data_IF_502451232127
#
_entry.id   IF_502451232127
#
_cell.length_a   1.000
_cell.length_b   1.000
_cell.length_c   1.000
_cell.angle_alpha   90.00
_cell.angle_beta   90.00
_cell.angle_gamma   90.00
#
_symmetry.space_group_name_H-M   'P 1'
#
loop_
_entity.id
_entity.type
_entity.pdbx_description
1 polymer ?
#
# COMPACT_ATOMS: atom_id res chain seq x y z
N UNK A 1 -19.46 -14.87 7.94
CA UNK A 1 -17.94 -14.05 8.43
C UNK A 1 -17.60 -12.80 8.05
N UNK A 2 -17.33 -12.82 6.24
CA UNK A 2 -17.35 -11.29 5.75
C UNK A 2 -18.05 -10.47 5.78
N UNK A 3 -19.19 -10.52 5.82
CA UNK A 3 -20.32 -9.58 5.75
C UNK A 3 -19.74 -8.63 7.30
N UNK A 4 -19.78 -9.14 8.66
CA UNK A 4 -19.29 -8.69 9.99
C UNK A 4 -17.67 -7.83 9.58
N UNK A 5 -16.82 -8.84 8.75
CA UNK A 5 -16.09 -7.67 8.96
C UNK A 5 -15.54 -6.37 7.86
N UNK A 6 -16.53 -6.61 6.92
CA UNK A 6 -17.39 -5.42 6.14
C UNK A 6 -17.46 -4.56 6.91
N UNK A 7 -18.59 -4.39 8.03
CA UNK A 7 -18.86 -3.86 8.62
C UNK A 7 -18.13 -2.69 9.65
N UNK A 8 -17.39 -3.81 10.63
CA UNK A 8 -16.29 -3.11 11.53
C UNK A 8 -15.48 -2.64 10.73
N UNK A 9 -14.79 -3.22 9.24
CA UNK A 9 -13.65 -2.31 8.71
C UNK A 9 -14.44 -0.78 8.19
N UNK A 10 -15.68 -0.18 7.94
CA UNK A 10 -16.00 0.77 7.39
C UNK A 10 -16.20 1.35 8.83
N UNK A 11 -16.79 1.03 10.39
CA UNK A 11 -16.34 1.93 11.08
C UNK A 11 -15.28 2.36 11.49
N UNK A 12 -14.25 1.55 11.17
CA UNK A 12 -12.75 2.69 11.35
C UNK A 12 -12.27 3.42 10.27
N UNK A 13 -13.26 3.24 9.19
CA UNK A 13 -12.75 4.72 8.46
C UNK A 13 -13.32 6.08 8.64
N UNK A 14 -12.57 7.40 8.58
CA UNK A 14 -13.00 8.25 8.74
C UNK A 14 -13.86 9.34 7.76
N UNK A 15 -14.16 10.59 7.77
CA UNK A 15 -14.69 11.30 6.83
C UNK A 15 -13.69 11.78 5.74
N UNK A 16 -12.43 12.06 6.12
CA UNK A 16 -11.80 12.22 5.28
C UNK A 16 -10.72 10.96 4.24
N UNK A 17 -11.17 10.25 4.08
CA UNK A 17 -10.75 8.61 3.42
C UNK A 17 -9.62 7.91 4.80
N UNK A 18 -9.37 8.44 5.81
CA UNK A 18 -8.21 8.07 6.03
C UNK A 18 -9.42 6.60 7.02
N UNK A 19 -8.54 6.21 8.38
CA UNK A 19 -8.43 4.56 8.70
C UNK A 19 -8.20 4.84 10.25
N UNK A 20 -8.81 4.09 10.90
CA UNK A 20 -8.21 3.53 12.67
C UNK A 20 -8.05 2.63 12.62
N UNK A 21 -7.44 2.28 14.13
CA UNK A 21 -7.06 0.70 13.71
C UNK A 21 -8.97 -0.23 14.91
N UNK A 22 -9.38 1.06 15.27
CA UNK A 22 -10.79 0.62 16.16
C UNK A 22 -11.83 1.49 15.50
N UNK A 23 -12.91 1.02 15.93
CA UNK A 23 -14.40 1.64 15.53
C UNK A 23 -14.01 2.73 16.42
N UNK A 24 -14.42 4.19 15.93
CA UNK A 24 -14.44 5.26 16.60
C UNK A 24 -13.05 6.03 17.42
N UNK A 25 -11.70 5.47 16.78
CA UNK A 25 -10.63 5.65 16.87
C UNK A 25 -9.97 7.29 16.60
N UNK A 26 -9.67 7.45 17.44
CA UNK A 26 -9.23 9.24 17.80
C UNK A 26 -8.21 9.59 16.56
N UNK A 27 -7.43 8.27 16.15
CA UNK A 27 -5.99 8.76 15.56
C UNK A 27 -6.04 7.96 14.06
N UNK A 28 -6.63 8.55 13.49
CA UNK A 28 -6.48 7.98 12.11
C UNK A 28 -5.23 8.10 11.12
N UNK A 29 -4.54 7.11 10.50
CA UNK A 29 -3.11 7.04 10.23
C UNK A 29 -3.20 6.40 8.84
N UNK A 30 -2.48 6.81 7.79
CA UNK A 30 -2.24 7.37 6.58
C UNK A 30 -1.88 5.70 6.16
N UNK A 31 -0.88 4.80 6.96
CA UNK A 31 -0.36 3.41 7.06
C UNK A 31 -1.64 2.76 7.32
N UNK A 32 -2.96 3.09 7.52
CA UNK A 32 -4.13 2.03 7.72
C UNK A 32 -4.83 2.31 6.90
N UNK A 33 -4.61 2.85 5.56
CA UNK A 33 -5.74 3.44 4.53
C UNK A 33 -6.01 2.16 3.56
N UNK A 34 -4.85 2.30 2.65
CA UNK A 34 -4.51 0.63 2.32
C UNK A 34 -5.07 -0.56 2.89
N UNK A 35 -4.74 -0.98 4.19
CA UNK A 35 -4.80 -1.83 4.99
C UNK A 35 -6.51 -1.90 4.47
N UNK A 36 -7.45 -1.08 4.86
CA UNK A 36 -8.82 -0.73 5.05
C UNK A 36 -9.61 -0.69 4.15
N UNK A 37 -9.20 0.18 2.72
CA UNK A 37 -9.56 -0.34 1.67
C UNK A 37 -9.45 -1.78 0.98
N UNK A 38 -8.48 -2.39 1.06
CA UNK A 38 -8.20 -3.79 0.59
C UNK A 38 -9.19 -4.75 1.25
N UNK A 39 -9.19 -4.80 2.37
CA UNK A 39 -10.05 -5.29 3.62
C UNK A 39 -11.26 -5.28 3.27
N UNK A 40 -11.88 -3.98 2.59
CA UNK A 40 -13.19 -3.74 2.09
C UNK A 40 -13.06 -4.33 0.77
N UNK A 41 -12.49 -4.44 -0.20
CA UNK A 41 -12.59 -4.73 -1.30
C UNK A 41 -12.75 -6.82 -1.48
N UNK A 42 -11.82 -7.50 -0.60
CA UNK A 42 -11.53 -8.61 -0.24
C UNK A 42 -12.59 -8.87 0.28
N UNK A 43 -13.50 -7.85 0.87
CA UNK A 43 -15.15 -8.43 1.26
C UNK A 43 -15.87 -8.21 0.06
N UNK A 44 -15.75 -8.07 -0.73
CA UNK A 44 -17.03 -7.70 -1.35
C UNK A 44 -17.63 -6.26 -1.64
N UNK A 45 -16.95 -5.31 -0.58
CA UNK A 45 -17.50 -3.95 -0.68
C UNK A 45 -16.73 -2.83 -1.05
N UNK A 46 -16.00 -3.11 -2.01
CA UNK A 46 -14.83 -2.25 -2.83
C UNK A 46 -15.50 -0.83 -3.50
N UNK A 47 -16.48 -0.84 -3.76
CA UNK A 47 -17.83 0.05 -4.08
C UNK A 47 -18.25 0.36 -3.21
N UNK A 48 -18.00 0.54 -1.78
CA UNK A 48 -18.66 1.40 -0.69
C UNK A 48 -17.85 2.66 -0.30
N UNK A 49 -18.53 3.81 0.13
CA UNK A 49 -18.34 5.20 0.17
C UNK A 49 -17.24 5.31 1.07
N UNK A 50 -16.81 4.14 1.92
CA UNK A 50 -15.70 4.23 2.64
C UNK A 50 -14.64 3.72 1.86
N UNK A 51 -14.61 3.02 0.94
CA UNK A 51 -13.39 2.51 0.33
C UNK A 51 -13.22 3.43 -1.01
N UNK A 52 -14.30 4.10 -1.73
CA UNK A 52 -13.80 4.92 -2.28
C UNK A 52 -13.01 6.07 -1.96
N UNK A 53 -13.52 7.33 -0.75
CA UNK A 53 -12.67 7.86 -0.08
C UNK A 53 -11.37 7.39 0.33
N UNK A 54 -10.87 6.23 0.86
CA UNK A 54 -9.68 5.93 0.56
C UNK A 54 -9.03 5.47 -0.27
N UNK A 55 -9.53 5.39 -1.44
CA UNK A 55 -8.95 4.99 -2.95
C UNK A 55 -8.86 6.78 -3.48
N UNK A 56 -9.73 7.75 -2.81
CA UNK A 56 -9.69 8.89 -3.44
C UNK A 56 -8.27 9.74 -2.16
N UNK A 57 -7.86 9.32 -1.23
CA UNK A 57 -7.16 9.80 -0.60
C UNK A 57 -5.47 9.17 -1.40
N UNK A 58 -5.85 7.54 -1.39
CA UNK A 58 -4.58 7.50 -1.91
C UNK A 58 -4.17 8.08 -3.25
N UNK A 59 -5.13 8.43 -4.10
CA UNK A 59 -4.63 9.06 -5.04
C UNK A 59 -4.23 10.32 -4.80
N UNK A 60 -4.71 11.21 -4.18
CA UNK A 60 -3.55 12.68 -3.68
C UNK A 60 -2.58 12.30 -3.06
N UNK A 61 -2.50 11.44 -2.23
CA UNK A 61 -1.15 11.07 -1.51
C UNK A 61 -0.18 10.65 -2.55
N UNK A 62 -0.55 10.37 -3.93
CA UNK A 62 0.84 10.31 -4.84
C UNK A 62 1.23 11.03 -5.61
N UNK A 63 0.77 12.33 -5.33
CA UNK A 63 1.37 13.74 -5.58
C UNK A 63 2.87 14.18 -4.62
N UNK A 64 2.77 13.51 -3.51
CA UNK A 64 3.83 13.15 -2.70
C UNK A 64 5.09 11.71 -2.87
N UNK A 65 5.22 11.82 -3.98
CA UNK A 65 5.68 10.05 -4.00
C UNK A 65 6.56 9.17 -3.37
N UNK A 66 6.66 8.34 -3.47
CA UNK A 66 8.23 7.36 -2.61
C UNK A 66 9.03 7.68 -2.84
N UNK A 67 9.76 7.74 -1.99
CA UNK A 67 11.37 8.10 -2.85
C UNK A 67 12.06 7.19 -1.67
N UNK A 68 13.58 6.61 -2.19
CA UNK A 68 14.16 5.98 -0.99
C UNK A 68 15.51 7.32 -0.80
N UNK A 69 15.09 8.48 -0.30
CA UNK A 69 16.56 9.22 0.09
C UNK A 69 16.05 9.78 1.48
N UNK A 70 17.20 9.57 2.20
CA UNK A 70 17.04 9.81 3.27
C UNK A 70 16.55 11.10 4.30
N UNK A 71 16.03 10.53 5.30
CA UNK A 71 14.88 11.93 5.72
C UNK A 71 14.14 11.71 5.48
N UNK A 72 13.35 11.18 4.13
CA UNK A 72 11.86 10.99 3.61
C UNK A 72 10.74 10.83 4.74
N UNK A 73 9.53 11.33 4.78
CA UNK A 73 8.51 11.08 5.61
C UNK A 73 7.12 10.23 4.42
N UNK A 74 7.44 10.18 3.52
CA UNK A 74 6.38 9.75 2.63
C UNK A 74 6.67 7.90 2.31
N UNK A 75 7.92 7.41 2.52
CA UNK A 75 8.01 5.77 2.10
C UNK A 75 7.60 5.20 3.16
N UNK A 76 7.11 4.68 3.95
CA UNK A 76 6.70 3.85 5.04
C UNK A 76 6.17 2.51 4.34
N UNK A 77 7.06 1.61 4.17
CA UNK A 77 7.18 0.23 3.47
C UNK A 77 5.50 -0.70 3.74
N UNK A 78 5.66 -0.22 5.12
CA UNK A 78 3.65 -1.04 5.32
C UNK A 78 3.03 -0.41 4.70
N UNK A 79 2.50 0.07 4.81
CA UNK A 79 1.86 1.44 4.29
C UNK A 79 2.10 1.66 2.47
N UNK A 80 2.92 1.18 1.71
CA UNK A 80 2.87 1.38 0.70
C UNK A 80 2.36 -0.09 0.06
N UNK A 81 3.26 -1.34 0.75
CA UNK A 81 2.63 -2.45 0.64
C UNK A 81 1.07 -3.00 0.69
N UNK A 82 0.25 -2.32 1.20
CA UNK A 82 -1.10 -2.51 1.42
C UNK A 82 -1.66 -1.51 0.52
N UNK A 83 -1.15 -0.32 0.03
CA UNK A 83 -1.66 0.63 -0.42
C UNK A 83 -1.47 0.37 -2.42
N UNK A 84 -0.34 -0.27 -2.72
CA UNK A 84 0.29 -0.97 -4.27
C UNK A 84 -1.20 -1.87 -4.15
N UNK A 85 -1.55 -2.79 -3.14
CA UNK A 85 -2.69 -3.89 -3.64
C UNK A 85 -3.37 -3.22 -3.90
N UNK A 86 -4.18 -2.62 -3.14
CA UNK A 86 -5.28 -1.72 -3.19
C UNK A 86 -5.72 -0.60 -4.49
N UNK A 87 -4.51 -0.19 -5.03
CA UNK A 87 -4.70 0.77 -5.74
C UNK A 87 -4.41 -0.43 -7.27
N UNK A 88 -4.09 -1.44 -7.08
CA UNK A 88 -4.01 -2.75 -8.54
C UNK A 88 -5.11 -3.21 -8.59
N UNK A 89 -5.73 -3.38 -7.33
CA UNK A 89 -7.34 -4.16 -7.90
C UNK A 89 -8.38 -3.18 -8.04
N UNK A 90 -8.16 -1.66 -6.93
CA UNK A 90 -9.14 -1.02 -7.87
C UNK A 90 -8.61 -0.72 -9.48
N UNK A 91 -7.67 -0.71 -10.27
CA UNK A 91 -7.11 -0.23 -11.46
C UNK A 91 -7.48 1.16 -11.68
N UNK A 92 -7.76 1.62 -12.93
CA UNK A 92 -8.22 2.53 -13.34
C UNK A 92 -6.94 3.82 -13.03
N UNK A 93 -7.49 5.37 -13.28
CA UNK A 93 -6.57 6.02 -12.57
C UNK A 93 -5.54 5.82 -11.53
N UNK A 94 -6.37 5.10 -10.35
CA UNK A 94 -5.33 5.15 -8.72
C UNK A 94 -4.64 4.33 -9.11
N UNK A 95 -4.30 3.30 -10.26
CA UNK A 95 -3.57 2.20 -10.74
C UNK A 95 -2.28 3.14 -11.39
N UNK A 96 -2.89 3.85 -11.58
CA UNK A 96 -1.90 4.76 -12.97
C UNK A 96 -0.55 5.42 -12.49
N UNK A 97 -2.11 6.45 -11.19
CA UNK A 97 -1.18 7.14 -10.30
C UNK A 97 -0.01 6.72 -9.49
N UNK A 98 -0.93 5.61 -9.01
CA UNK A 98 0.12 4.59 -7.66
C UNK A 98 1.13 4.33 -8.65
N UNK A 99 1.48 3.43 -9.42
CA UNK A 99 2.08 2.60 -10.13
C UNK A 99 3.13 3.75 -10.32
N UNK A 100 3.10 4.49 -11.10
CA UNK A 100 3.97 5.52 -11.08
C UNK A 100 4.73 6.22 -9.89
N UNK A 101 3.82 6.73 -8.99
CA UNK A 101 4.33 6.85 -8.06
C UNK A 101 5.50 6.54 -7.02
N UNK A 102 5.03 4.32 -6.83
CA UNK A 102 6.36 4.02 -6.16
C UNK A 102 7.37 3.14 -7.10
N UNK A 103 6.82 2.75 -8.25
CA UNK A 103 7.67 1.31 -9.11
C UNK A 103 8.89 1.90 -9.39
N UNK A 104 9.50 3.10 -9.98
CA UNK A 104 10.84 3.04 -10.35
C UNK A 104 11.57 3.38 -9.35
N UNK A 105 10.86 4.10 -8.21
CA UNK A 105 12.02 4.49 -6.97
C UNK A 105 12.52 3.08 -6.22
N UNK A 106 11.47 2.05 -6.36
CA UNK A 106 11.87 1.08 -5.91
C UNK A 106 12.97 0.00 -6.46
N UNK A 107 12.41 0.04 -7.99
CA UNK A 107 13.03 -0.47 -8.58
C UNK A 107 14.87 -0.27 -8.83
N UNK A 108 15.08 1.01 -8.84
CA UNK A 108 15.91 1.99 -8.37
C UNK A 108 16.83 1.27 -7.53
N UNK A 109 16.59 1.24 -6.15
CA UNK A 109 17.17 0.80 -5.10
C UNK A 109 17.25 -0.21 -4.67
N UNK A 110 17.24 -1.45 -5.57
CA UNK A 110 17.49 -2.56 -6.00
C UNK A 110 18.80 -2.60 -5.96
N UNK A 111 20.13 -3.40 -4.97
CA UNK A 111 21.42 -3.38 -5.54
C UNK A 111 21.88 -4.56 -6.63
N UNK A 112 23.10 -4.58 -6.87
CA UNK A 112 23.28 -5.59 -8.05
C UNK A 112 23.12 -6.88 -7.55
N UNK A 113 23.20 -6.83 -6.00
CA UNK A 113 23.35 -8.38 -5.60
C UNK A 113 21.64 -8.76 -5.10
N UNK A 114 20.73 -7.95 -5.74
CA UNK A 114 18.84 -8.08 -5.30
C UNK A 114 18.64 -7.53 -4.10
N UNK A 115 19.53 -6.93 -3.18
CA UNK A 115 18.81 -6.46 -1.57
C UNK A 115 18.27 -4.98 -1.91
N UNK A 116 17.70 -4.74 -1.18
CA UNK A 116 17.41 -3.34 -1.14
C UNK A 116 17.98 -2.46 -0.01
N UNK A 117 18.32 -1.03 -0.26
CA UNK A 117 19.27 -0.42 0.74
C UNK A 117 18.22 0.09 2.06
N UNK A 118 18.46 0.76 2.77
CA UNK A 118 18.03 1.56 3.97
C UNK A 118 16.80 2.47 3.18
N UNK A 119 15.52 2.54 2.75
CA UNK A 119 14.73 3.49 2.44
C UNK A 119 14.33 4.90 3.36
N UNK A 120 15.35 5.33 3.94
CA UNK A 120 15.45 6.58 4.68
C UNK A 120 14.40 7.01 5.46
N UNK A 121 12.92 6.40 5.58
CA UNK A 121 12.13 6.44 6.25
C UNK A 121 12.32 6.57 7.72
N UNK A 122 11.89 7.03 8.67
CA UNK A 122 12.06 6.80 10.51
C UNK A 122 10.84 5.84 10.67
N UNK A 123 11.48 4.64 10.92
CA UNK A 123 10.60 3.75 11.20
C UNK A 123 11.25 2.14 10.39
N UNK A 124 10.26 1.19 10.64
CA UNK A 124 10.76 -0.09 10.22
C UNK A 124 10.90 -0.29 8.84
N UNK A 125 12.03 -1.15 8.25
CA UNK A 125 12.43 -1.08 7.13
C UNK A 125 13.33 0.53 6.47
N UNK A 126 13.42 1.28 6.98
CA UNK A 126 13.71 1.90 6.50
C UNK A 126 15.18 2.45 7.78
N UNK A 127 15.43 3.91 8.44
CA UNK A 127 16.15 4.00 9.40
C UNK A 127 15.66 4.43 10.61
N UNK A 128 16.19 2.85 11.02
CA UNK A 128 15.75 2.47 12.44
C UNK A 128 17.38 2.69 12.86
N UNK A 129 17.79 3.55 13.90
CA UNK A 129 18.68 3.73 14.77
C UNK A 129 18.53 2.88 16.17
N UNK A 130 19.85 1.72 16.93
CA UNK A 130 19.79 1.36 18.43
C UNK A 130 19.41 0.15 18.31
N UNK A 131 19.79 -1.26 17.61
CA UNK A 131 20.84 -2.54 18.33
C UNK A 131 20.71 -3.59 16.69
N UNK A 132 21.94 -4.27 17.01
CA UNK A 132 22.12 -4.94 16.40
C UNK A 132 21.52 -6.07 15.94
N UNK A 133 20.18 -6.80 16.80
CA UNK A 133 19.22 -7.30 16.59
C UNK A 133 18.21 -6.95 15.86
N UNK A 134 17.50 -5.58 15.82
CA UNK A 134 16.68 -5.03 14.64
C UNK A 134 17.49 -3.93 13.36
N UNK A 135 18.71 -4.27 13.37
CA UNK A 135 19.32 -4.15 12.27
C UNK A 135 18.97 -5.27 10.84
N UNK A 136 19.07 -6.58 11.70
CA UNK A 136 18.54 -7.49 10.82
C UNK A 136 17.07 -8.18 10.63
N UNK A 137 16.30 -7.42 11.47
CA UNK A 137 14.78 -7.65 11.26
C UNK A 137 14.35 -6.33 10.16
N UNK A 138 14.98 -5.19 10.77
CA UNK A 138 14.78 -4.47 9.69
C UNK A 138 14.73 -4.27 8.22
N UNK A 139 15.98 -5.41 7.86
CA UNK A 139 16.60 -5.56 6.66
C UNK A 139 15.58 -6.75 6.16
N UNK A 140 15.63 -7.61 6.79
CA UNK A 140 14.15 -8.70 6.15
C UNK A 140 13.61 -8.19 5.54
N UNK A 141 12.39 -7.48 6.71
CA UNK A 141 11.60 -6.99 6.81
C UNK A 141 11.04 -5.91 5.41
N UNK A 142 12.32 -5.01 4.99
CA UNK A 142 12.59 -4.22 4.45
C UNK A 142 12.82 -5.25 2.74
N UNK A 143 13.19 -5.81 2.51
CA UNK A 143 13.67 -6.94 1.36
C UNK A 143 11.95 -7.21 1.19
N UNK A 144 11.69 -8.18 2.43
CA UNK A 144 10.35 -8.91 2.18
C UNK A 144 9.40 -7.65 1.05
N UNK A 145 9.16 -5.92 1.74
CA UNK A 145 8.12 -5.76 1.72
C UNK A 145 8.38 -4.96 -0.05
N UNK A 146 9.62 -4.37 -0.03
CA UNK A 146 9.78 -3.81 -1.40
C UNK A 146 9.81 -5.12 -2.42
N UNK A 147 10.18 -6.09 -2.42
CA UNK A 147 9.94 -7.60 -3.23
C UNK A 147 8.09 -7.90 -3.38
N UNK A 148 7.32 -7.78 -2.07
CA UNK A 148 6.21 -8.20 -2.07
C UNK A 148 5.19 -6.37 -2.73
N UNK A 149 6.01 -5.25 -2.64
CA UNK A 149 5.40 -4.75 -3.32
C UNK A 149 5.39 -4.84 -5.49
N UNK A 150 6.76 -5.11 -5.43
CA UNK A 150 6.66 -5.58 -6.98
C UNK A 150 6.23 -6.45 -7.33
N UNK A 151 5.76 -7.71 -6.35
CA UNK A 151 4.71 -9.07 -6.85
C UNK A 151 3.80 -8.72 -6.99
N UNK A 152 2.95 -7.56 -7.16
CA UNK A 152 2.02 -7.23 -7.79
C UNK A 152 1.47 -7.13 -9.19
N UNK A 153 2.51 -7.16 -9.71
CA UNK A 153 2.16 -7.57 -11.21
C UNK A 153 2.35 -8.74 -12.13
N UNK A 154 2.69 -9.80 -10.47
CA UNK A 154 2.81 -10.92 -10.98
C UNK A 154 1.26 -12.24 -10.37
N UNK A 155 0.82 -11.45 -9.33
CA UNK A 155 0.33 -11.91 -8.53
C UNK A 155 -1.49 -11.98 -8.74
N UNK A 156 -1.66 -10.46 -9.35
CA UNK A 156 -3.09 -10.06 -9.70
C UNK A 156 -3.07 -10.39 -11.34
N UNK A 157 -2.90 -11.41 -11.77
CA UNK A 157 -3.12 -12.04 -13.11
C UNK A 157 -4.58 -11.94 -13.94
N UNK A 158 -4.35 -11.34 -15.00
CA UNK A 158 -6.20 -11.35 -15.63
C UNK A 158 -6.98 -11.56 -15.72
N UNK A 159 -6.86 -13.09 -14.26
CA UNK A 159 -7.94 -14.03 -14.19
C UNK A 159 -8.27 -14.45 -12.71
N UNK A 160 -9.27 -13.89 -12.04
CA UNK A 160 -10.36 -14.35 -11.02
C UNK A 160 -10.90 -13.24 -10.54
N UNK A 161 -11.98 -12.81 -10.34
CA UNK A 161 -12.98 -11.84 -10.03
C UNK A 161 -13.48 -10.28 -10.65
N UNK A 162 -14.64 -10.49 -10.80
CA UNK A 162 -15.84 -9.38 -11.07
C UNK A 162 -15.08 -8.26 -11.85
N UNK A 163 -13.87 -8.43 -12.93
CA UNK A 163 -13.47 -7.20 -13.85
C UNK A 163 -13.41 -7.99 -14.93
N UNK A 164 -14.02 -8.66 -14.92
CA UNK A 164 -13.81 -9.53 -16.92
C UNK A 164 -14.06 -8.16 -18.17
N UNK A 165 -14.59 -6.95 -17.83
CA UNK A 165 -15.01 -6.06 -18.79
C UNK A 165 -13.81 -5.32 -18.63
N UNK A 166 -12.57 -4.96 -17.69
CA UNK A 166 -11.47 -3.68 -17.17
C UNK A 166 -10.22 -4.46 -17.27
N UNK A 167 -9.95 -5.88 -17.22
CA UNK A 167 -8.85 -6.34 -17.31
C UNK A 167 -7.93 -5.82 -18.12
N UNK A 168 -8.14 -5.77 -19.36
CA UNK A 168 -7.70 -6.02 -20.98
C UNK A 168 -6.81 -4.35 -20.95
N UNK A 169 -6.57 -3.48 -20.17
CA UNK A 169 -6.24 -1.88 -20.00
C UNK A 169 -5.42 -2.01 -18.78
N UNK A 170 -4.87 -2.56 -18.09
CA UNK A 170 -3.62 -2.53 -16.77
C UNK A 170 -2.18 -2.58 -17.73
N UNK A 171 -2.13 -1.41 -17.77
CA UNK A 171 0.00 -1.08 -18.06
C UNK A 171 0.56 -2.33 -17.28
N UNK A 172 0.93 -3.29 -17.87
CA UNK A 172 2.34 -4.34 -17.26
C UNK A 172 3.60 -3.88 -17.76
N UNK A 173 4.43 -3.53 -16.49
CA UNK A 173 5.65 -2.84 -16.95
C UNK A 173 6.16 -2.16 -18.15
#
# INVERSE_FOLDING_TARGET
ALRKAAMYCRKTAMPDGLFSYQENGKEPRASLVGVGVLSLQMCGSGSDSAARKGLDWMLKSTNKPFNWKANNTTSNLYQHYYGVQAAMNRGGDVWTAYNRAFRDATLNAQRTDGSFAPNGFGGPGGNVQTSQNRHANDRIYRQCLATLMLEVYYRFLPGTGEGVGMAFNRPVL
#
